data_IF_918360612270
#
_entry.id   IF_918360612270
#
_cell.length_a   1.000
_cell.length_b   1.000
_cell.length_c   1.000
_cell.angle_alpha   90.00
_cell.angle_beta   90.00
_cell.angle_gamma   90.00
#
_symmetry.space_group_name_H-M   'P 1'
#
loop_
_entity.id
_entity.type
_entity.pdbx_description
1 polymer ?
#
# COMPACT_ATOMS: atom_id res chain seq x y z
N UNK A 1 4.35 -8.23 -29.36
CA UNK A 1 3.44 -7.87 -30.31
C UNK A 1 3.71 -5.73 -30.09
N UNK A 2 4.14 -5.00 -30.77
CA UNK A 2 4.93 -3.76 -30.56
C UNK A 2 3.59 -2.70 -31.08
N UNK A 3 3.56 -1.45 -30.06
CA UNK A 3 3.10 -0.66 -30.44
C UNK A 3 1.65 0.06 -30.91
N UNK A 4 1.12 -0.17 -29.46
CA UNK A 4 0.05 0.39 -28.88
C UNK A 4 0.66 1.82 -28.00
N UNK A 5 1.69 2.09 -27.63
CA UNK A 5 2.04 2.69 -26.82
C UNK A 5 2.36 4.26 -27.41
N UNK A 6 1.70 5.29 -26.30
CA UNK A 6 2.02 7.05 -26.86
C UNK A 6 2.89 7.21 -26.09
N UNK A 7 4.23 7.73 -26.77
CA UNK A 7 5.43 7.98 -25.47
C UNK A 7 5.15 9.41 -25.40
N UNK A 8 4.38 10.29 -25.33
CA UNK A 8 4.06 11.72 -25.07
C UNK A 8 3.11 11.33 -23.43
N UNK A 9 2.20 10.42 -23.45
CA UNK A 9 2.02 9.72 -22.43
C UNK A 9 2.41 9.22 -21.12
N UNK A 10 3.35 8.15 -22.29
CA UNK A 10 4.29 7.79 -20.86
C UNK A 10 5.67 8.71 -19.96
N UNK A 11 5.80 9.63 -20.98
CA UNK A 11 6.40 11.06 -20.45
C UNK A 11 5.66 11.77 -19.18
N UNK A 12 4.43 11.81 -19.50
CA UNK A 12 3.67 12.41 -18.41
C UNK A 12 3.45 12.21 -17.56
N UNK A 13 3.22 10.68 -17.47
CA UNK A 13 3.21 9.50 -16.48
C UNK A 13 4.56 9.41 -15.49
N UNK A 14 5.45 9.69 -16.25
CA UNK A 14 6.37 9.44 -15.73
C UNK A 14 7.04 10.71 -14.70
N UNK A 15 6.07 12.13 -15.20
CA UNK A 15 6.60 13.40 -14.65
C UNK A 15 5.68 13.43 -13.03
N UNK A 16 4.64 12.47 -13.56
CA UNK A 16 3.76 12.35 -12.40
C UNK A 16 4.33 11.64 -11.61
N UNK A 17 4.70 10.39 -12.06
CA UNK A 17 5.28 9.45 -10.76
C UNK A 17 6.81 9.70 -10.46
N UNK A 18 7.09 11.16 -10.33
CA UNK A 18 8.03 11.85 -9.61
C UNK A 18 7.78 13.01 -8.41
N UNK A 19 6.57 12.41 -8.37
CA UNK A 19 5.75 13.38 -7.68
C UNK A 19 5.03 12.49 -6.16
N UNK A 20 5.74 11.33 -6.72
CA UNK A 20 5.59 9.95 -5.16
C UNK A 20 6.41 10.49 -4.53
N UNK A 21 6.48 10.94 -3.71
CA UNK A 21 7.91 11.40 -2.58
C UNK A 21 7.34 11.81 -1.61
N UNK A 22 8.16 12.35 -0.13
CA UNK A 22 7.79 12.73 1.02
C UNK A 22 8.11 14.22 0.22
N UNK A 23 8.56 14.53 -0.73
CA UNK A 23 8.85 15.65 -0.99
C UNK A 23 7.05 16.44 -2.09
N UNK A 24 7.15 17.59 -0.93
CA UNK A 24 5.08 17.97 -1.79
C UNK A 24 5.77 18.69 -3.01
N UNK A 25 6.61 19.68 -3.32
CA UNK A 25 7.16 20.43 -4.10
C UNK A 25 8.35 20.94 -4.99
N UNK A 26 8.51 20.68 -6.07
CA UNK A 26 9.40 20.73 -7.20
C UNK A 26 9.47 21.57 -7.51
N UNK A 27 11.36 22.31 -8.09
CA UNK A 27 11.34 23.22 -9.03
C UNK A 27 11.29 22.49 -10.77
N UNK A 28 11.87 23.53 -11.24
CA UNK A 28 11.90 22.71 -12.61
C UNK A 28 13.43 21.81 -13.07
N UNK A 29 14.23 22.26 -12.26
CA UNK A 29 15.47 22.07 -12.19
C UNK A 29 15.36 20.46 -11.56
N UNK A 30 14.80 20.16 -10.34
CA UNK A 30 14.94 18.95 -9.82
C UNK A 30 13.94 18.13 -10.58
N UNK A 31 12.72 18.40 -10.85
CA UNK A 31 11.98 17.58 -11.52
C UNK A 31 13.14 16.92 -13.06
N UNK A 32 13.64 17.61 -13.61
CA UNK A 32 14.52 17.56 -14.71
C UNK A 32 15.29 16.49 -14.82
N UNK A 33 15.91 16.59 -13.42
CA UNK A 33 17.45 15.62 -12.80
C UNK A 33 16.14 14.15 -12.26
N UNK A 34 15.38 14.48 -11.87
CA UNK A 34 14.10 13.06 -11.35
C UNK A 34 13.57 12.17 -12.45
N UNK A 35 13.58 12.78 -13.21
CA UNK A 35 12.65 12.78 -14.73
C UNK A 35 13.79 11.79 -16.12
N UNK A 36 14.85 12.76 -16.06
CA UNK A 36 15.77 12.32 -17.12
C UNK A 36 15.85 13.69 -18.27
N UNK A 37 14.25 14.55 -18.29
CA UNK A 37 13.83 14.99 -19.25
C UNK A 37 15.14 16.51 -19.19
N UNK A 38 14.64 16.69 -20.30
CA UNK A 38 15.41 18.49 -21.06
C UNK A 38 14.05 19.08 -20.76
N UNK A 39 14.23 20.64 -19.94
CA UNK A 39 13.46 21.24 -19.27
C UNK A 39 12.61 21.78 -19.95
N UNK A 40 12.66 22.11 -21.29
CA UNK A 40 12.07 22.49 -22.70
C UNK A 40 10.65 21.29 -22.89
N UNK A 41 11.00 20.30 -22.52
CA UNK A 41 10.10 19.15 -22.79
C UNK A 41 9.45 18.94 -21.64
N UNK A 42 10.23 18.94 -20.21
CA UNK A 42 9.18 19.02 -19.25
C UNK A 42 8.15 20.38 -19.48
N UNK A 43 8.89 21.73 -19.51
CA UNK A 43 7.69 22.43 -20.01
C UNK A 43 6.78 22.36 -20.65
N UNK A 44 6.56 21.51 -21.64
CA UNK A 44 5.67 21.27 -22.74
C UNK A 44 4.79 20.12 -22.13
N UNK A 45 5.55 19.18 -21.06
CA UNK A 45 4.24 18.17 -20.68
C UNK A 45 3.83 18.90 -19.55
N UNK A 46 4.07 19.45 -18.51
CA UNK A 46 3.69 20.57 -17.32
C UNK A 46 2.36 21.03 -17.96
N UNK A 47 3.01 22.08 -19.15
CA UNK A 47 1.70 22.88 -19.30
C UNK A 47 0.44 22.09 -19.63
N UNK A 48 0.86 20.87 -20.61
CA UNK A 48 -0.43 19.99 -20.71
C UNK A 48 -1.37 19.18 -19.21
N UNK A 49 0.16 19.23 -18.36
CA UNK A 49 -1.10 18.60 -16.87
C UNK A 49 -1.46 19.39 -16.29
N UNK A 50 -0.85 20.91 -15.99
CA UNK A 50 -1.64 22.39 -15.62
C UNK A 50 -3.25 22.34 -16.15
N UNK A 51 -3.27 22.12 -17.65
CA UNK A 51 -4.55 22.32 -18.16
C UNK A 51 -5.48 21.28 -17.30
N UNK A 52 -5.44 20.41 -16.89
CA UNK A 52 -6.16 19.14 -16.94
C UNK A 52 -6.01 19.17 -15.19
N UNK A 53 -5.37 20.00 -14.58
CA UNK A 53 -4.94 19.78 -13.05
C UNK A 53 -4.69 18.93 -12.16
N UNK A 54 -3.48 18.17 -13.14
CA UNK A 54 -2.56 17.32 -12.68
C UNK A 54 -1.44 17.96 -11.75
N UNK A 55 -0.98 18.49 -12.45
CA UNK A 55 -0.04 19.43 -11.41
C UNK A 55 -0.58 20.85 -11.54
N UNK A 56 0.17 21.66 -10.55
CA UNK A 56 -0.13 23.26 -10.22
C UNK A 56 1.62 24.05 -10.11
N UNK A 57 1.17 25.29 -10.16
CA UNK A 57 2.66 26.29 -10.27
C UNK A 57 2.12 27.12 -9.30
N UNK A 58 3.29 27.11 -7.79
CA UNK A 58 2.88 28.37 -7.09
C UNK A 58 3.48 29.81 -7.58
N UNK A 59 3.26 30.70 -6.80
CA UNK A 59 3.75 32.33 -6.70
C UNK A 59 5.29 31.98 -6.90
N UNK A 60 5.79 31.13 -6.24
CA UNK A 60 7.20 31.08 -6.14
C UNK A 60 7.57 29.79 -7.80
N UNK A 61 7.25 29.51 -8.25
CA UNK A 61 7.97 28.68 -9.30
C UNK A 61 7.41 27.22 -9.41
N UNK A 62 7.55 26.92 -7.85
CA UNK A 62 7.44 25.73 -7.51
C UNK A 62 6.54 24.69 -8.31
N UNK A 63 6.54 23.88 -8.49
CA UNK A 63 5.40 22.65 -9.53
C UNK A 63 5.15 21.56 -7.93
N UNK A 64 3.93 21.60 -7.85
CA UNK A 64 3.05 20.66 -6.77
C UNK A 64 2.06 20.15 -7.70
N UNK A 65 1.51 18.55 -7.19
CA UNK A 65 0.02 17.66 -7.67
C UNK A 65 -0.91 18.63 -7.37
N UNK A 66 -1.84 18.37 -8.39
CA UNK A 66 -3.22 19.14 -8.85
C UNK A 66 -4.01 18.18 -8.00
N UNK A 67 -5.55 18.84 -8.18
CA UNK A 67 -6.05 17.69 -7.31
C UNK A 67 -7.23 17.04 -8.10
N UNK A 68 -6.81 17.04 -9.49
CA UNK A 68 -7.25 15.94 -10.35
C UNK A 68 -6.98 14.44 -9.95
N UNK A 69 -5.71 14.12 -9.23
CA UNK A 69 -5.23 12.54 -8.91
C UNK A 69 -6.17 12.27 -7.71
N UNK A 70 -6.23 13.01 -6.93
CA UNK A 70 -6.87 12.72 -5.50
C UNK A 70 -8.83 12.65 -6.48
N UNK A 71 -9.07 13.55 -6.95
CA UNK A 71 -10.66 13.30 -7.52
C UNK A 71 -10.80 11.92 -8.04
N UNK A 72 -9.53 11.86 -9.02
CA UNK A 72 -9.87 10.23 -9.34
C UNK A 72 -9.70 9.18 -8.59
N UNK A 73 -8.94 9.22 -7.84
CA UNK A 73 -8.79 8.14 -6.80
C UNK A 73 -9.60 8.21 -6.20
N UNK A 74 -10.59 8.74 -5.65
CA UNK A 74 -11.94 8.86 -4.93
C UNK A 74 -13.25 8.02 -5.29
N UNK A 75 -13.05 7.38 -6.72
CA UNK A 75 -13.73 6.50 -7.26
C UNK A 75 -13.60 5.33 -7.27
N UNK A 76 -12.80 4.83 -6.82
CA UNK A 76 -12.31 3.33 -6.32
C UNK A 76 -12.60 3.63 -4.74
N UNK A 77 -13.28 2.09 -4.40
CA UNK A 77 -13.54 1.82 -2.87
C UNK A 77 -12.44 1.64 -1.98
N UNK A 78 -12.03 2.23 -1.47
CA UNK A 78 -10.84 2.47 -0.39
C UNK A 78 -10.56 0.93 -0.18
N UNK A 79 -11.74 0.36 0.45
CA UNK A 79 -11.85 -1.27 0.70
C UNK A 79 -11.44 -2.05 -0.47
N UNK A 80 -11.63 -1.65 -1.41
CA UNK A 80 -11.11 -2.42 -2.73
C UNK A 80 -9.76 -2.43 -3.39
N UNK A 81 -9.36 -1.18 -2.79
CA UNK A 81 -7.83 -0.81 -3.17
C UNK A 81 -7.28 -1.50 -2.19
N UNK A 82 -7.61 -1.71 -1.33
CA UNK A 82 -6.87 -2.01 0.19
C UNK A 82 -6.70 -4.00 0.05
N UNK A 83 -7.72 -4.70 -0.52
CA UNK A 83 -7.76 -5.71 -0.54
C UNK A 83 -7.05 -5.97 -1.31
N UNK A 84 -7.17 -5.36 -2.79
CA UNK A 84 -6.56 -5.93 -3.87
C UNK A 84 -4.76 -5.49 -3.93
N UNK A 85 -4.37 -4.61 -3.08
CA UNK A 85 -3.06 -4.62 -2.22
C UNK A 85 -2.17 -5.77 -1.08
N UNK A 86 -3.34 -5.86 -0.08
CA UNK A 86 -3.17 -6.28 1.01
C UNK A 86 -3.39 -8.17 1.01
N UNK A 87 -4.43 -8.37 -0.21
CA UNK A 87 -5.02 -10.15 0.19
C UNK A 87 -3.43 -10.34 -0.75
N UNK A 88 -3.02 -10.40 -1.66
CA UNK A 88 -2.07 -11.07 -2.50
C UNK A 88 -0.69 -11.18 -1.22
N UNK A 89 -0.36 -10.42 -0.45
CA UNK A 89 0.46 -10.30 0.65
C UNK A 89 0.39 -11.13 1.85
N UNK A 90 -0.78 -11.24 2.16
CA UNK A 90 -1.65 -12.26 3.15
C UNK A 90 -1.54 -13.40 2.76
N UNK A 91 -1.65 -14.04 1.37
CA UNK A 91 -2.02 -15.21 1.19
C UNK A 91 -0.56 -15.44 0.81
N UNK A 92 0.75 -14.72 0.41
CA UNK A 92 2.10 -15.13 0.77
C UNK A 92 2.50 -15.56 1.80
N UNK A 93 1.71 -14.65 2.82
CA UNK A 93 2.47 -14.87 4.06
C UNK A 93 2.24 -16.19 4.48
N UNK A 94 0.67 -16.89 4.32
CA UNK A 94 -0.04 -18.01 4.66
C UNK A 94 0.71 -19.24 4.52
N UNK A 95 0.83 -18.79 3.08
CA UNK A 95 1.87 -19.96 2.15
C UNK A 95 3.18 -20.34 2.87
N UNK A 96 3.79 -19.19 3.17
CA UNK A 96 5.33 -19.20 3.58
C UNK A 96 5.70 -19.41 5.23
N UNK A 97 4.53 -19.41 5.77
CA UNK A 97 4.62 -19.39 7.44
C UNK A 97 3.71 -20.43 7.95
N UNK A 98 2.81 -21.54 6.88
CA UNK A 98 1.65 -22.14 7.28
C UNK A 98 1.05 -21.69 8.07
N UNK A 99 0.57 -20.72 8.50
CA UNK A 99 -0.42 -20.05 9.85
C UNK A 99 -1.57 -18.70 9.41
N UNK A 100 -2.22 -19.05 9.87
CA UNK A 100 -3.36 -17.74 9.70
C UNK A 100 -3.10 -16.36 9.63
N UNK A 101 -2.90 -15.54 8.34
CA UNK A 101 -2.78 -13.99 8.46
C UNK A 101 -3.58 -13.37 7.92
N UNK A 102 -3.68 -12.28 8.25
CA UNK A 102 -5.16 -11.22 8.76
C UNK A 102 -4.72 -9.98 8.57
N UNK A 103 -5.56 -9.10 8.16
CA UNK A 103 -5.57 -6.94 8.30
C UNK A 103 -6.24 -7.07 9.28
N UNK A 104 -6.13 -6.28 9.97
CA UNK A 104 -6.63 -6.06 11.11
C UNK A 104 -7.11 -4.31 11.13
N UNK A 105 -8.18 -3.94 11.52
CA UNK A 105 -8.29 -2.60 11.79
C UNK A 105 -9.30 -2.28 12.63
N UNK A 106 -8.64 -1.06 13.32
CA UNK A 106 -9.72 -0.31 14.70
C UNK A 106 -10.59 0.75 14.24
N UNK A 107 -12.00 0.11 14.55
CA UNK A 107 -12.96 1.18 14.67
C UNK A 107 -13.35 1.35 16.04
N UNK A 108 -13.22 2.52 16.47
CA UNK A 108 -13.24 3.15 17.75
C UNK A 108 -13.10 1.90 18.75
N UNK A 109 -13.84 1.18 19.61
CA UNK A 109 -13.79 0.30 20.96
C UNK A 109 -13.79 -1.09 20.22
N UNK A 110 -13.33 -1.17 18.91
CA UNK A 110 -13.33 -2.47 18.70
C UNK A 110 -12.30 -2.44 17.58
N UNK A 111 -11.94 -3.98 17.49
CA UNK A 111 -10.83 -4.53 15.97
C UNK A 111 -11.47 -5.04 15.22
N UNK A 112 -11.73 -5.22 14.08
CA UNK A 112 -11.91 -6.13 12.97
C UNK A 112 -11.16 -6.53 12.15
N UNK A 113 -10.99 -8.22 12.02
CA UNK A 113 -10.66 -8.65 10.94
C UNK A 113 -11.02 -8.36 9.48
N UNK A 114 -10.63 -7.33 8.86
CA UNK A 114 -10.94 -6.92 7.92
C UNK A 114 -10.52 -8.00 6.06
N UNK A 115 -9.55 -8.44 6.36
CA UNK A 115 -9.13 -9.81 5.38
C UNK A 115 -7.92 -11.06 6.30
N UNK A 116 -8.37 -12.00 5.80
CA UNK A 116 -7.75 -12.77 5.87
C UNK A 116 -7.16 -14.09 4.84
N UNK A 117 -6.18 -14.78 4.81
CA UNK A 117 -5.60 -15.70 4.51
C UNK A 117 -5.55 -16.87 5.30
N UNK A 118 -6.11 -17.87 5.54
CA UNK A 118 -6.00 -19.15 5.66
C UNK A 118 -5.05 -20.25 4.86
N UNK A 119 -4.14 -20.70 6.05
CA UNK A 119 -3.16 -21.83 5.60
C UNK A 119 -4.11 -23.28 5.04
N UNK A 120 -3.26 -23.90 4.58
CA UNK A 120 -3.72 -25.17 3.99
C UNK A 120 -4.06 -26.17 5.13
N UNK A 121 -3.17 -25.89 6.53
CA UNK A 121 -3.14 -26.30 7.14
C UNK A 121 -4.50 -26.62 8.03
N UNK A 122 -4.70 -28.20 8.06
CA UNK A 122 -6.07 -28.42 9.36
C UNK A 122 -6.50 -27.66 10.90
N UNK A 123 -5.47 -27.88 11.58
CA UNK A 123 -5.37 -26.94 12.67
C UNK A 123 -4.71 -25.63 11.96
N UNK A 124 -5.99 -24.76 12.27
CA UNK A 124 -5.10 -23.47 12.53
C UNK A 124 -6.25 -22.29 12.98
N UNK A 125 -6.11 -21.27 12.95
CA UNK A 125 -7.35 -20.18 14.08
C UNK A 125 -7.78 -20.05 12.41
N UNK A 126 -9.65 -19.94 12.78
CA UNK A 126 -10.11 -19.65 11.85
C UNK A 126 -11.19 -18.24 11.88
N UNK A 127 -10.03 -17.57 11.53
CA UNK A 127 -10.55 -15.62 11.64
C UNK A 127 -11.35 -15.65 10.24
N UNK A 128 -12.02 -14.70 10.29
CA UNK A 128 -13.09 -14.29 8.91
C UNK A 128 -13.40 -12.96 9.22
N UNK A 129 -13.45 -12.37 7.58
CA UNK A 129 -13.71 -10.69 7.25
C UNK A 129 -14.93 -10.36 8.38
N UNK A 130 -15.21 -9.34 9.02
CA UNK A 130 -16.29 -8.77 9.90
C UNK A 130 -16.08 -9.52 11.19
N UNK A 131 -15.03 -10.29 10.80
CA UNK A 131 -15.27 -10.88 12.99
C UNK A 131 -14.91 -9.48 13.95
N UNK A 132 -15.42 -9.01 14.56
CA UNK A 132 -15.01 -8.22 15.91
C UNK A 132 -14.87 -8.62 17.42
N UNK A 133 -13.82 -7.94 18.05
CA UNK A 133 -13.64 -7.91 19.42
C UNK A 133 -13.35 -6.88 20.09
N UNK A 134 -13.38 -6.82 21.40
CA UNK A 134 -12.63 -5.45 22.29
C UNK A 134 -10.78 -5.45 22.22
N UNK A 135 -10.59 -4.98 21.92
CA UNK A 135 -8.97 -4.59 22.32
C UNK A 135 -8.63 -4.55 23.67
N UNK A 136 -7.25 -5.59 23.84
CA UNK A 136 -6.63 -5.50 25.37
C UNK A 136 -6.39 -4.09 25.72
N UNK A 137 -6.01 -3.31 25.11
CA UNK A 137 -5.43 -2.22 25.33
C UNK A 137 -5.01 -1.42 23.97
N UNK A 138 -4.31 0.41 23.73
CA UNK A 138 -5.05 0.48 22.35
C UNK A 138 -3.76 0.07 21.49
N UNK A 139 -2.43 -0.37 21.64
CA UNK A 139 -1.90 -0.57 20.85
C UNK A 139 -2.02 -2.37 20.47
N UNK A 140 -2.52 -2.65 21.23
CA UNK A 140 -2.85 -4.67 21.05
C UNK A 140 -4.35 -4.89 20.49
N UNK A 141 -3.83 -4.94 19.08
CA UNK A 141 -5.00 -5.21 18.42
C UNK A 141 -5.50 -7.02 18.65
N UNK A 142 -4.43 -7.81 18.87
CA UNK A 142 -4.75 -9.23 19.08
C UNK A 142 -5.64 -9.94 20.31
N UNK A 143 -6.86 -10.40 19.94
CA UNK A 143 -7.85 -10.97 20.62
C UNK A 143 -6.65 -12.13 22.08
N UNK A 144 -7.08 -12.68 22.85
CA UNK A 144 -6.79 -13.57 23.38
C UNK A 144 -7.30 -14.85 22.68
N UNK A 145 -6.47 -15.44 22.03
CA UNK A 145 -7.04 -16.84 21.29
C UNK A 145 -6.62 -17.90 21.72
N UNK A 146 -7.30 -19.39 22.52
CA UNK A 146 -7.12 -20.30 23.24
C UNK A 146 -6.64 -21.06 22.40
N UNK A 147 -5.27 -21.73 23.64
CA UNK A 147 -4.13 -22.71 22.38
C UNK A 147 -3.50 -22.15 21.65
N UNK A 148 -3.15 -21.12 21.40
CA UNK A 148 -2.09 -20.06 20.25
C UNK A 148 -1.72 -18.95 20.79
N UNK A 149 -1.06 -18.39 19.77
CA UNK A 149 -1.13 -16.83 20.30
C UNK A 149 -1.08 -16.05 18.39
N UNK A 150 -1.44 -14.44 18.43
CA UNK A 150 -1.48 -13.77 17.78
C UNK A 150 -0.41 -12.79 17.71
N UNK A 151 0.26 -12.63 16.40
CA UNK A 151 1.90 -11.82 16.80
C UNK A 151 0.95 -10.33 15.32
N UNK A 152 1.13 -9.08 16.06
CA UNK A 152 0.85 -8.48 15.11
C UNK A 152 1.68 -7.14 14.54
N UNK A 153 1.99 -6.66 13.66
CA UNK A 153 3.02 -5.63 13.24
C UNK A 153 1.94 -4.12 12.41
N UNK A 154 2.21 -3.32 13.31
CA UNK A 154 1.35 -1.97 12.78
C UNK A 154 2.12 -1.38 11.25
N UNK A 155 0.91 -0.94 10.59
CA UNK A 155 0.78 -0.23 9.19
C UNK A 155 1.06 0.85 9.28
N UNK A 156 1.62 1.73 8.54
CA UNK A 156 1.97 3.20 8.34
C UNK A 156 0.73 3.98 8.85
N UNK A 157 0.62 5.09 9.46
CA UNK A 157 -0.86 5.84 9.45
C UNK A 157 -0.93 6.68 8.53
N UNK A 158 -1.88 6.49 8.02
CA UNK A 158 -2.41 7.36 6.71
C UNK A 158 -3.31 8.35 7.15
N UNK A 159 -3.13 9.91 7.36
CA UNK A 159 -3.61 10.61 7.84
C UNK A 159 -5.73 10.83 7.58
N UNK A 160 -6.45 10.57 8.49
CA UNK A 160 -8.28 10.16 8.31
C UNK A 160 -8.61 9.08 7.89
N UNK A 161 -7.34 7.89 7.89
CA UNK A 161 -7.61 6.43 7.66
C UNK A 161 -7.49 5.49 9.17
N UNK A 162 -8.64 4.53 9.19
CA UNK A 162 -8.93 4.07 10.36
C UNK A 162 -7.23 3.26 10.55
N UNK A 163 -6.61 3.04 11.93
CA UNK A 163 -5.22 2.07 12.40
C UNK A 163 -5.36 0.93 11.81
N UNK A 164 -4.39 0.18 11.44
CA UNK A 164 -4.52 -0.84 11.07
C UNK A 164 -3.10 -1.80 11.57
N UNK A 165 -2.76 -2.82 11.56
CA UNK A 165 -2.34 -3.70 11.46
C UNK A 165 -2.25 -5.24 10.25
N UNK A 166 -0.80 -5.89 9.97
CA UNK A 166 -0.91 -7.10 9.85
C UNK A 166 -0.41 -8.02 10.75
N UNK A 167 -1.67 -9.01 10.87
CA UNK A 167 -1.27 -10.16 12.51
C UNK A 167 -1.04 -11.43 11.44
N UNK A 168 0.08 -12.10 11.97
CA UNK A 168 -0.25 -13.60 12.11
C UNK A 168 -0.53 -14.25 13.12
N UNK A 169 -1.40 -15.40 12.98
CA UNK A 169 -1.93 -16.46 14.44
C UNK A 169 -2.16 -18.06 13.52
N UNK A 170 -1.58 -18.40 15.13
CA UNK A 170 -1.53 -20.04 14.84
C UNK A 170 -1.63 -20.50 16.53
N UNK A 171 -1.35 -21.92 16.19
CA UNK A 171 -1.84 -22.59 17.37
C UNK A 171 -0.35 -22.54 18.18
N UNK A 172 -0.55 -22.89 19.33
CA UNK A 172 0.85 -22.98 20.20
C UNK A 172 2.25 -23.60 19.84
N UNK A 173 3.12 -23.33 19.65
CA UNK A 173 4.59 -24.01 19.38
C UNK A 173 4.63 -24.41 18.22
N UNK A 174 3.81 -23.61 17.06
CA UNK A 174 4.21 -23.75 15.74
C UNK A 174 4.59 -22.58 15.01
N UNK A 175 4.19 -21.44 15.57
CA UNK A 175 4.25 -20.02 15.16
C UNK A 175 5.40 -19.44 16.39
N UNK A 176 6.70 -19.30 16.30
CA UNK A 176 7.50 -18.36 16.73
C UNK A 176 7.04 -17.16 16.97
N UNK A 177 7.25 -16.07 17.87
CA UNK A 177 6.83 -14.85 18.32
C UNK A 177 8.29 -14.08 16.77
N UNK A 178 9.22 -14.73 17.18
CA UNK A 178 10.54 -13.86 16.44
C UNK A 178 10.35 -14.25 15.23
N UNK A 179 10.13 -15.07 14.35
CA UNK A 179 9.98 -15.89 12.73
C UNK A 179 8.14 -15.04 12.31
N UNK A 180 6.95 -14.68 13.38
CA UNK A 180 6.06 -13.84 13.10
C UNK A 180 6.25 -12.37 12.90
N UNK A 181 7.29 -12.10 14.09
CA UNK A 181 7.44 -10.59 13.70
C UNK A 181 8.63 -9.98 12.67
N UNK A 182 9.49 -11.09 12.22
CA UNK A 182 10.31 -10.79 11.06
C UNK A 182 9.27 -10.84 9.90
N UNK A 183 8.83 -12.36 9.58
CA UNK A 183 7.75 -11.73 8.10
C UNK A 183 6.77 -11.05 8.23
N UNK A 184 6.42 -10.47 9.30
CA UNK A 184 5.60 -9.27 9.32
C UNK A 184 6.18 -7.81 8.94
N UNK A 185 7.43 -7.82 9.26
CA UNK A 185 7.67 -6.42 9.57
C UNK A 185 8.58 -6.00 7.68
N UNK A 186 8.76 -7.44 7.23
CA UNK A 186 8.97 -7.72 5.82
C UNK A 186 7.97 -7.29 4.86
N UNK A 187 6.86 -8.12 5.23
CA UNK A 187 5.52 -8.33 4.35
C UNK A 187 4.99 -6.46 4.49
N UNK A 188 4.95 -6.14 5.71
CA UNK A 188 5.14 -4.03 6.05
C UNK A 188 6.11 -3.44 4.99
N UNK A 189 6.92 -3.96 4.87
CA UNK A 189 8.24 -2.69 4.01
C UNK A 189 7.40 -3.52 2.60
N UNK A 190 7.18 -3.84 2.64
CA UNK A 190 6.78 -4.25 0.67
C UNK A 190 5.32 -3.65 0.70
N UNK A 191 4.54 -3.33 1.50
CA UNK A 191 3.22 -2.42 1.77
C UNK A 191 3.91 -0.76 1.43
N UNK A 192 5.35 -0.22 1.76
CA UNK A 192 5.45 1.19 1.90
C UNK A 192 5.92 1.60 -0.10
N UNK A 193 6.52 0.16 -0.49
CA UNK A 193 7.30 0.54 -1.86
C UNK A 193 5.91 0.81 -2.57
N UNK A 194 6.18 1.86 -3.75
CA UNK A 194 4.84 1.82 -4.71
C UNK A 194 5.26 0.77 -5.24
N UNK A 195 4.48 0.32 -6.29
CA UNK A 195 4.59 -0.49 -7.32
C UNK A 195 5.38 0.38 -8.44
N UNK A 196 6.47 0.16 -9.05
CA UNK A 196 6.76 0.93 -10.22
C UNK A 196 6.50 -0.10 -11.07
N UNK A 197 5.70 0.46 -11.91
CA UNK A 197 5.39 -0.14 -13.09
C UNK A 197 6.19 -0.84 -13.91
N UNK A 198 6.79 -2.55 -13.32
CA UNK A 198 7.68 -3.34 -13.78
C UNK A 198 6.65 -3.59 -14.80
N UNK A 199 7.01 -3.23 -16.08
CA UNK A 199 6.97 -3.87 -17.46
C UNK A 199 7.51 -5.15 -17.28
N UNK A 200 6.74 -6.03 -16.71
CA UNK A 200 7.49 -7.30 -17.15
C UNK A 200 7.81 -7.79 -18.16
N UNK A 201 8.60 -8.05 -19.02
CA UNK A 201 9.20 -8.48 -20.36
C UNK A 201 8.82 -9.52 -20.18
N UNK A 202 7.74 -9.80 -21.00
CA UNK A 202 6.85 -10.96 -21.93
C UNK A 202 7.72 -11.21 -22.82
N UNK A 203 8.54 -11.70 -22.65
CA UNK A 203 10.14 -12.03 -23.65
C UNK A 203 9.56 -13.56 -23.73
N UNK A 204 8.77 -13.87 -25.34
CA UNK A 204 8.06 -14.91 -25.94
C UNK A 204 8.34 -16.08 -25.94
#
# INVERSE_FOLDING_TARGET
>A
MAQDRVEAVERALSVLEAFDSDQQAFSLAELAQATGFYKSTLLRLLGSLVRFDYVRRDEAGLWHLGESPRRLARRQDPDQLLASRVQPLLDRLAAKIGETASLLERSGDSVECRLVALPAAALRHDLRPGMTWAPAIDNAPCPALPGGCMVSHPLPEIPGAPRRWLALSGPEGRLTVADATLALAEAGADLKTPRGNTGEELTP
#
